data_IF_485099006027
#
_entry.id   IF_485099006027
#
_cell.length_a   1.000
_cell.length_b   1.000
_cell.length_c   1.000
_cell.angle_alpha   90.00
_cell.angle_beta   90.00
_cell.angle_gamma   90.00
#
_symmetry.space_group_name_H-M   'P 1'
#
loop_
_entity.id
_entity.type
_entity.pdbx_description
1 polymer ?
#
# COMPACT_ATOMS: atom_id res chain seq x y z
N UNK A 1 28.54 -22.42 21.11
CA UNK A 1 28.85 -22.95 19.86
C UNK A 1 28.35 -22.35 18.93
N UNK A 2 29.32 -20.80 18.62
CA UNK A 2 29.22 -19.48 17.64
C UNK A 2 28.51 -19.84 16.68
N UNK A 3 27.44 -19.90 16.02
CA UNK A 3 26.80 -20.24 14.78
C UNK A 3 27.12 -18.93 13.54
N UNK A 4 28.22 -19.16 12.73
CA UNK A 4 28.94 -18.42 11.94
C UNK A 4 27.76 -18.27 10.76
N UNK A 5 27.25 -16.85 10.73
CA UNK A 5 26.46 -16.45 9.79
C UNK A 5 27.35 -16.59 8.69
N UNK A 6 27.11 -16.77 7.55
CA UNK A 6 27.86 -17.34 6.14
C UNK A 6 27.32 -15.88 5.75
N UNK A 7 27.94 -15.01 5.38
CA UNK A 7 27.89 -13.50 4.79
C UNK A 7 27.90 -14.05 2.95
N UNK A 8 26.40 -14.28 2.81
CA UNK A 8 26.14 -14.84 1.78
C UNK A 8 25.82 -13.59 0.71
N UNK A 9 26.60 -13.62 0.11
CA UNK A 9 26.15 -12.11 -1.53
C UNK A 9 24.90 -13.04 -2.22
N UNK A 10 23.93 -12.88 -2.03
CA UNK A 10 22.27 -13.14 -2.35
C UNK A 10 22.38 -12.47 -3.71
N UNK A 11 22.64 -13.18 -4.97
CA UNK A 11 22.15 -12.49 -6.34
C UNK A 11 20.99 -11.62 -6.55
N UNK A 12 20.86 -10.80 -7.64
CA UNK A 12 19.60 -10.34 -7.82
C UNK A 12 18.96 -11.04 -8.51
N UNK A 13 17.45 -11.02 -8.41
CA UNK A 13 16.40 -12.43 -9.09
C UNK A 13 16.85 -12.12 -10.50
N UNK A 14 16.67 -13.70 -11.47
CA UNK A 14 16.36 -13.50 -12.70
C UNK A 14 14.93 -12.88 -13.27
N UNK A 15 15.49 -12.31 -14.62
CA UNK A 15 14.86 -11.62 -15.48
C UNK A 15 14.31 -10.47 -14.87
N UNK A 16 15.43 -9.67 -14.28
CA UNK A 16 15.25 -8.60 -14.35
C UNK A 16 16.12 -7.34 -15.42
N UNK A 17 15.40 -6.65 -16.15
CA UNK A 17 15.89 -6.08 -17.45
C UNK A 17 17.17 -5.17 -17.08
N UNK A 18 17.67 -5.64 -18.13
CA UNK A 18 18.99 -4.76 -18.01
C UNK A 18 19.17 -2.95 -17.57
N UNK A 19 17.94 -2.76 -17.94
CA UNK A 19 18.52 -0.73 -17.16
C UNK A 19 17.63 -1.08 -15.91
N UNK A 20 17.01 -1.97 -15.33
CA UNK A 20 17.04 -1.81 -13.76
C UNK A 20 18.42 -2.53 -13.30
N UNK A 21 18.91 -3.52 -13.59
CA UNK A 21 20.77 -4.10 -13.31
C UNK A 21 21.45 -2.67 -13.31
N UNK A 22 21.14 -2.15 -13.68
CA UNK A 22 22.43 -0.60 -14.53
C UNK A 22 21.57 0.28 -13.25
N UNK A 23 20.69 0.59 -13.07
CA UNK A 23 19.98 1.42 -12.07
C UNK A 23 20.50 0.90 -10.50
N UNK A 24 20.82 -0.43 -10.39
CA UNK A 24 21.07 -0.83 -9.11
C UNK A 24 22.12 -0.60 -9.18
N UNK A 25 23.44 -0.82 -10.03
CA UNK A 25 24.76 -0.89 -9.93
C UNK A 25 25.06 0.94 -9.82
N UNK A 26 24.22 1.54 -10.36
CA UNK A 26 24.41 2.98 -10.21
C UNK A 26 24.50 3.90 -9.36
N UNK A 27 23.55 2.86 -8.28
CA UNK A 27 23.03 3.25 -6.65
C UNK A 27 23.89 2.56 -5.96
N UNK A 28 24.88 1.77 -6.43
CA UNK A 28 25.84 1.27 -5.26
C UNK A 28 25.59 -0.09 -4.66
N UNK A 29 24.11 -0.36 -5.21
CA UNK A 29 23.53 -1.91 -4.77
C UNK A 29 24.27 -3.04 -5.79
N UNK A 30 24.71 -3.88 -4.98
CA UNK A 30 25.35 -5.21 -5.91
C UNK A 30 24.55 -6.56 -5.23
N UNK A 31 23.85 -6.24 -4.46
CA UNK A 31 23.21 -7.40 -3.56
C UNK A 31 22.11 -7.10 -3.13
N UNK A 32 21.14 -8.34 -2.53
CA UNK A 32 19.77 -8.12 -2.99
C UNK A 32 19.55 -7.48 -1.43
N UNK A 33 20.04 -7.93 -0.74
CA UNK A 33 20.15 -7.20 0.93
C UNK A 33 20.77 -5.97 1.10
N UNK A 34 21.26 -5.44 0.36
CA UNK A 34 21.36 -3.91 0.29
C UNK A 34 19.88 -2.83 0.34
N UNK A 35 19.10 -3.74 -0.41
CA UNK A 35 17.62 -3.21 -0.73
C UNK A 35 16.99 -3.07 0.57
N UNK A 36 17.30 -3.79 1.23
CA UNK A 36 16.65 -3.22 2.99
C UNK A 36 17.13 -2.53 3.81
N UNK A 37 18.25 -1.90 3.35
CA UNK A 37 18.24 -0.42 3.71
C UNK A 37 18.18 0.90 2.98
N UNK A 38 17.08 0.33 1.78
CA UNK A 38 17.02 1.61 0.64
C UNK A 38 15.23 1.54 1.06
N UNK A 39 14.96 2.86 0.67
CA UNK A 39 13.70 3.21 0.71
C UNK A 39 12.47 2.59 -0.88
N UNK A 40 11.83 1.72 -0.71
CA UNK A 40 11.18 1.75 -2.14
C UNK A 40 11.31 2.77 -2.81
N UNK A 41 10.41 3.62 -2.34
CA UNK A 41 10.09 4.96 -2.89
C UNK A 41 11.71 5.56 -3.87
N UNK A 42 12.45 5.92 -3.10
CA UNK A 42 13.89 5.61 -4.01
C UNK A 42 14.33 4.79 -4.91
N UNK A 43 14.19 3.78 -4.54
CA UNK A 43 14.50 2.57 -5.39
C UNK A 43 13.78 2.66 -7.05
N UNK A 44 12.25 3.27 -6.62
CA UNK A 44 11.50 3.34 -7.48
C UNK A 44 11.50 4.86 -8.42
N UNK A 45 12.21 5.75 -7.77
CA UNK A 45 12.50 7.12 -8.73
C UNK A 45 13.88 6.46 -9.49
N UNK A 46 14.55 5.46 -9.14
CA UNK A 46 15.89 5.60 -10.08
C UNK A 46 15.14 5.04 -11.61
N UNK A 47 15.80 5.93 -12.53
CA UNK A 47 15.81 5.68 -13.99
C UNK A 47 16.13 4.29 -14.30
N UNK A 48 15.37 3.49 -14.84
CA UNK A 48 15.36 2.02 -15.54
C UNK A 48 14.49 0.61 -14.22
N UNK A 49 14.17 1.29 -13.38
CA UNK A 49 13.17 0.66 -12.47
C UNK A 49 11.85 0.72 -12.66
N UNK A 50 10.95 0.11 -13.56
CA UNK A 50 10.00 -0.07 -13.43
C UNK A 50 9.10 -1.27 -12.29
N UNK A 51 7.82 -1.05 -12.64
CA UNK A 51 6.84 -2.28 -12.04
C UNK A 51 6.94 -3.51 -12.04
N UNK A 52 7.80 -3.67 -12.70
CA UNK A 52 7.43 -5.73 -13.09
C UNK A 52 9.33 -6.19 -12.40
N UNK A 53 10.32 -4.86 -12.63
CA UNK A 53 11.30 -4.48 -11.77
C UNK A 53 10.98 -4.34 -9.96
N UNK A 54 10.30 -3.18 -9.40
CA UNK A 54 10.26 -3.46 -8.17
C UNK A 54 9.44 -4.88 -7.82
N UNK A 55 8.81 -5.37 -8.42
CA UNK A 55 7.80 -6.41 -8.17
C UNK A 55 8.68 -7.91 -7.82
N UNK A 56 9.69 -7.65 -9.02
CA UNK A 56 10.59 -9.02 -8.49
C UNK A 56 11.42 -9.01 -7.43
N UNK A 57 12.12 -7.25 -7.39
CA UNK A 57 12.91 -7.16 -5.91
C UNK A 57 12.08 -6.95 -4.70
N UNK A 58 11.11 -7.25 -4.54
CA UNK A 58 9.81 -7.46 -3.70
C UNK A 58 10.09 -8.93 -3.31
N UNK A 59 9.66 -9.48 -4.13
CA UNK A 59 9.69 -11.12 -4.08
C UNK A 59 10.77 -11.71 -3.64
N UNK A 60 11.86 -11.30 -4.31
CA UNK A 60 12.85 -11.81 -3.71
C UNK A 60 13.67 -11.49 -2.14
N UNK A 61 13.47 -10.54 -2.17
CA UNK A 61 13.63 -9.92 -0.61
C UNK A 61 12.69 -10.57 0.03
N UNK A 62 11.57 -10.51 -0.27
CA UNK A 62 10.60 -11.48 0.64
C UNK A 62 10.55 -12.84 0.73
N UNK A 63 11.40 -13.35 0.18
CA UNK A 63 11.98 -14.55 0.43
C UNK A 63 12.74 -14.95 0.92
N UNK A 64 13.48 -13.82 1.23
CA UNK A 64 15.15 -13.64 2.02
C UNK A 64 14.20 -13.09 3.89
N UNK A 65 12.63 -12.83 3.89
CA UNK A 65 12.53 -12.32 5.24
C UNK A 65 12.75 -10.62 5.34
N UNK A 66 13.31 -10.71 3.93
CA UNK A 66 13.86 -8.86 3.90
C UNK A 66 12.83 -7.80 3.36
N UNK A 67 12.46 -6.99 3.59
CA UNK A 67 12.03 -6.00 2.96
C UNK A 67 12.98 -4.58 2.44
N UNK A 68 12.49 -3.63 1.28
CA UNK A 68 12.80 -2.01 1.36
C UNK A 68 12.71 -1.53 2.76
N UNK A 69 14.03 -0.69 3.07
CA UNK A 69 14.16 -0.02 4.16
C UNK A 69 12.82 0.81 4.96
N UNK A 70 12.44 0.44 5.61
CA UNK A 70 11.74 1.51 6.68
C UNK A 70 10.32 0.38 7.24
N UNK A 71 10.19 -0.72 6.68
CA UNK A 71 8.89 -1.19 7.02
C UNK A 71 9.25 -2.73 7.25
N UNK A 72 9.67 -3.50 8.07
CA UNK A 72 9.39 -5.09 8.40
C UNK A 72 7.90 -5.22 8.10
N UNK A 73 7.14 -6.01 7.36
CA UNK A 73 6.36 -7.16 7.43
C UNK A 73 6.42 -8.14 8.35
N UNK A 74 6.18 -7.34 9.73
CA UNK A 74 5.62 -8.44 10.75
C UNK A 74 4.92 -9.20 10.21
N UNK A 75 4.63 -10.74 10.13
CA UNK A 75 3.68 -11.86 9.53
C UNK A 75 2.64 -11.97 11.21
N UNK A 76 2.56 -10.40 11.64
CA UNK A 76 1.04 -9.44 13.11
C UNK A 76 0.45 -8.75 12.23
N UNK A 77 0.79 -8.71 10.48
CA UNK A 77 -0.55 -7.70 9.86
C UNK A 77 -0.45 -6.61 9.84
N UNK A 78 -1.63 -5.98 10.71
CA UNK A 78 -1.88 -4.66 10.81
C UNK A 78 -1.13 -3.89 12.00
N UNK A 79 -1.47 -5.38 13.05
CA UNK A 79 -0.85 -4.94 14.41
C UNK A 79 0.79 -4.67 14.41
N UNK A 80 1.47 -5.39 13.70
CA UNK A 80 2.83 -5.47 13.17
C UNK A 80 3.33 -3.95 12.48
N UNK A 81 2.28 -3.69 11.52
CA UNK A 81 2.53 -2.34 10.86
C UNK A 81 2.53 -0.92 12.04
N UNK A 82 1.55 -1.50 12.84
CA UNK A 82 1.49 -0.19 13.88
C UNK A 82 2.02 0.26 14.88
N UNK A 83 2.41 -1.34 15.37
CA UNK A 83 3.68 -1.38 16.49
C UNK A 83 5.02 -0.51 16.13
N UNK A 84 5.31 0.02 14.72
CA UNK A 84 6.52 0.20 14.48
C UNK A 84 6.81 1.64 14.91
N UNK A 85 5.06 2.48 14.87
CA UNK A 85 5.26 3.87 15.10
C UNK A 85 5.19 4.50 17.13
N UNK A 86 5.61 5.88 16.96
CA UNK A 86 5.64 5.80 18.43
C UNK A 86 4.18 6.09 18.88
N UNK A 87 3.82 5.99 20.50
CA UNK A 87 2.44 5.40 20.99
C UNK A 87 1.01 6.30 20.81
N UNK A 88 1.99 7.99 20.21
CA UNK A 88 0.91 8.96 19.77
C UNK A 88 0.05 8.50 18.50
N UNK A 89 1.28 8.40 17.53
CA UNK A 89 0.94 7.81 16.39
C UNK A 89 -0.21 6.25 15.88
N UNK A 90 0.14 5.46 17.09
CA UNK A 90 -0.31 4.55 17.30
C UNK A 90 -1.99 4.42 17.73
N UNK A 91 -2.35 5.14 18.81
CA UNK A 91 -3.33 5.31 19.11
C UNK A 91 -4.42 6.03 17.82
N UNK A 92 -3.80 7.30 17.22
CA UNK A 92 -4.23 7.31 15.56
C UNK A 92 -4.48 6.44 14.87
N UNK A 93 -3.26 5.56 14.79
CA UNK A 93 -3.72 4.22 13.73
C UNK A 93 -4.90 3.60 14.00
N UNK A 94 -4.85 3.10 15.29
CA UNK A 94 -5.56 2.20 16.04
C UNK A 94 -7.41 2.98 15.73
N UNK A 95 -7.21 4.19 16.43
CA UNK A 95 -8.75 4.84 16.10
C UNK A 95 -9.22 4.81 14.45
N UNK A 96 -8.21 5.25 13.24
CA UNK A 96 -8.64 5.19 12.64
C UNK A 96 -9.04 3.78 11.38
N UNK A 97 -8.08 2.69 12.03
CA UNK A 97 -8.60 1.00 11.88
C UNK A 97 -10.04 0.72 13.19
N UNK A 98 -10.38 1.61 13.80
CA UNK A 98 -11.48 1.24 14.04
C UNK A 98 -12.61 1.70 13.53
N UNK A 99 -12.71 3.10 13.31
CA UNK A 99 -13.78 3.94 12.53
C UNK A 99 -13.63 3.13 10.76
N UNK A 100 -13.18 2.47 10.35
CA UNK A 100 -12.96 1.60 8.97
C UNK A 100 -13.56 0.27 9.09
N UNK A 101 -13.28 -0.09 9.97
CA UNK A 101 -14.12 -1.41 10.87
C UNK A 101 -15.27 -1.37 10.79
N UNK A 102 -15.89 0.02 11.25
CA UNK A 102 -16.95 0.01 12.00
C UNK A 102 -17.93 0.51 10.66
N UNK A 103 -17.06 1.20 9.60
CA UNK A 103 -17.82 1.36 8.35
C UNK A 103 -18.00 0.07 7.32
N UNK A 104 -17.11 -0.54 7.72
CA UNK A 104 -16.74 -2.03 6.28
C UNK A 104 -16.79 -3.02 7.28
N UNK A 105 -17.52 -3.48 8.08
CA UNK A 105 -17.56 -4.58 9.11
C UNK A 105 -16.78 -6.05 8.29
N UNK A 106 -17.84 -6.37 7.16
CA UNK A 106 -17.42 -7.18 6.07
C UNK A 106 -15.57 -7.10 5.31
N UNK A 107 -15.21 -6.18 5.86
CA UNK A 107 -13.89 -6.09 5.12
C UNK A 107 -12.37 -7.17 5.88
N UNK A 108 -11.90 -7.38 5.05
CA UNK A 108 -11.29 -8.22 5.69
C UNK A 108 -9.82 -7.25 5.59
N UNK A 109 -8.93 -7.21 7.33
CA UNK A 109 -7.26 -6.21 6.99
C UNK A 109 -6.34 -7.40 6.68
N UNK A 110 -5.59 -6.29 5.93
CA UNK A 110 -4.57 -6.97 5.17
C UNK A 110 -3.59 -6.35 4.78
N UNK A 111 -2.42 -6.89 4.81
CA UNK A 111 -0.73 -5.84 3.98
C UNK A 111 -1.25 -6.00 2.77
N UNK A 112 -0.94 -4.40 2.24
CA UNK A 112 -0.74 -4.84 0.51
C UNK A 112 -0.13 -3.23 0.41
N UNK A 113 1.11 -3.52 -0.79
CA UNK A 113 1.96 -2.64 -0.64
C UNK A 113 2.73 -1.55 0.01
N UNK A 114 2.58 -3.00 1.19
CA UNK A 114 3.67 -2.46 2.80
C UNK A 114 2.40 -1.67 3.81
N UNK A 115 1.42 -1.03 3.07
CA UNK A 115 0.77 -0.25 3.85
C UNK A 115 -1.04 -1.22 4.10
N UNK A 116 -1.73 -0.99 5.75
CA UNK A 116 -2.50 -0.96 5.60
C UNK A 116 -3.70 -1.18 5.33
N UNK A 117 -4.72 -2.12 4.63
CA UNK A 117 -5.73 -2.08 3.82
C UNK A 117 -6.76 -2.80 4.73
N UNK A 118 -8.30 -2.23 3.85
CA UNK A 118 -9.14 -3.31 4.30
C UNK A 118 -9.70 -3.81 2.61
N UNK A 119 -10.30 -4.64 2.42
CA UNK A 119 -10.14 -5.51 1.14
C UNK A 119 -11.70 -6.19 1.27
N UNK A 120 -12.78 -6.09 0.42
CA UNK A 120 -13.67 -7.06 0.35
C UNK A 120 -14.18 -7.82 -1.22
N UNK A 121 -14.68 -6.75 -1.81
CA UNK A 121 -14.65 -7.52 -3.31
C UNK A 121 -12.96 -7.44 -3.92
N UNK A 122 -12.86 -5.52 -3.46
CA UNK A 122 -11.57 -5.27 -4.27
C UNK A 122 -11.08 -4.69 -2.75
N UNK A 123 -10.05 -3.67 -3.18
CA UNK A 123 -9.48 -2.61 -1.80
C UNK A 123 -10.44 -1.85 -1.74
N UNK A 124 -11.28 -1.28 -0.56
CA UNK A 124 -12.17 0.10 -0.13
C UNK A 124 -10.83 1.04 0.28
N UNK A 125 -9.61 0.41 1.55
CA UNK A 125 -9.40 1.99 1.43
C UNK A 125 -7.77 1.18 1.56
N UNK A 126 -6.61 2.04 1.63
CA UNK A 126 -5.38 2.20 2.28
C UNK A 126 -5.19 2.82 3.50
N UNK A 127 -4.43 2.93 4.26
CA UNK A 127 -4.17 3.77 5.69
C UNK A 127 -2.38 3.70 6.05
N UNK A 128 -1.88 4.87 5.83
CA UNK A 128 -0.62 4.78 6.52
C UNK A 128 -0.51 6.23 6.96
N UNK A 129 0.47 6.06 8.37
CA UNK A 129 1.39 7.18 8.60
C UNK A 129 2.48 7.20 8.05
N UNK A 130 2.70 8.90 8.08
CA UNK A 130 4.09 9.71 7.73
C UNK A 130 4.44 10.57 8.68
N UNK A 131 5.18 10.94 8.53
CA UNK A 131 6.62 12.20 8.90
C UNK A 131 5.21 12.97 9.67
N UNK A 132 4.03 13.72 9.46
CA UNK A 132 3.32 14.69 9.71
C UNK A 132 1.31 14.75 9.39
N UNK A 133 1.50 13.57 8.82
CA UNK A 133 0.15 12.91 8.26
C UNK A 133 -0.52 11.49 8.10
N UNK A 134 -1.64 11.27 8.67
CA UNK A 134 -1.90 9.85 7.60
C UNK A 134 -2.61 10.05 6.41
N UNK A 135 -2.26 9.56 5.66
CA UNK A 135 -2.13 9.17 4.04
C UNK A 135 -3.42 7.94 4.42
N UNK A 136 -4.79 8.24 3.19
CA UNK A 136 -5.64 8.00 2.80
C UNK A 136 -5.86 7.20 1.31
N UNK A 137 -5.90 6.67 0.91
CA UNK A 137 -5.67 6.01 -0.34
C UNK A 137 -7.10 4.84 -0.59
N UNK A 138 -7.45 4.99 -2.09
CA UNK A 138 -7.12 5.89 -3.58
C UNK A 138 -8.08 7.08 -3.04
N UNK A 139 -7.96 8.47 -4.36
CA UNK A 139 -8.82 9.03 -3.91
C UNK A 139 -10.29 9.29 -4.19
N UNK A 140 -10.51 10.15 -3.43
CA UNK A 140 -12.22 9.86 -3.70
C UNK A 140 -13.00 10.29 -4.76
N UNK A 141 -13.82 9.63 -5.41
CA UNK A 141 -14.19 10.03 -6.59
C UNK A 141 -15.82 9.91 -6.65
N UNK A 142 -17.03 10.67 -7.03
CA UNK A 142 -18.21 10.10 -7.38
C UNK A 142 -19.46 10.48 -6.49
N UNK A 143 -19.17 11.28 -5.15
CA UNK A 143 -19.69 12.17 -4.25
C UNK A 143 -19.37 13.88 -4.30
N UNK A 144 -19.89 14.59 -5.13
CA UNK A 144 -19.53 15.70 -4.78
C UNK A 144 -19.53 16.44 -3.28
N UNK A 145 -20.35 16.32 -2.59
CA UNK A 145 -20.73 16.64 -1.07
C UNK A 145 -19.25 16.16 -0.64
N UNK A 146 -18.73 14.68 -0.40
CA UNK A 146 -17.76 14.24 0.28
C UNK A 146 -16.13 14.69 -0.49
N UNK A 147 -16.48 14.98 -1.63
CA UNK A 147 -15.11 15.43 -2.98
C UNK A 147 -14.87 16.88 -1.95
N UNK A 148 -15.95 18.09 -1.72
CA UNK A 148 -15.95 19.22 -0.90
C UNK A 148 -15.65 19.01 0.31
N UNK A 149 -15.74 17.84 1.21
CA UNK A 149 -15.76 18.09 2.43
C UNK A 149 -14.12 17.44 2.92
N UNK A 150 -13.39 17.15 1.52
CA UNK A 150 -12.33 16.30 1.70
C UNK A 150 -10.99 17.25 0.98
N UNK A 151 -11.55 18.38 0.51
CA UNK A 151 -10.37 19.27 -0.42
C UNK A 151 -9.28 19.82 0.81
N UNK A 152 -9.86 19.87 1.61
CA UNK A 152 -8.52 20.56 2.50
C UNK A 152 -7.65 19.60 2.76
N UNK A 153 -7.91 18.28 2.70
CA UNK A 153 -7.00 16.96 2.86
C UNK A 153 -6.39 16.78 1.66
N UNK A 154 -6.51 17.01 0.35
CA UNK A 154 -6.15 17.13 -1.12
C UNK A 154 -4.69 16.89 -0.83
N UNK A 155 -4.40 15.56 -1.15
CA UNK A 155 -2.42 16.24 -1.42
C UNK A 155 -2.00 15.60 -3.06
N UNK A 156 -0.71 16.08 -3.62
CA UNK A 156 -0.39 16.53 -4.61
C UNK A 156 -0.77 15.72 -5.84
N UNK A 157 -1.38 14.14 -4.96
CA UNK A 157 -1.23 13.04 -6.40
C UNK A 157 -2.65 12.69 -5.90
N UNK A 158 -3.71 13.66 -5.45
CA UNK A 158 -5.25 12.97 -5.12
C UNK A 158 -5.63 12.26 -3.48
N UNK A 159 -4.66 11.90 -3.30
CA UNK A 159 -4.44 11.03 -2.05
C UNK A 159 -4.67 11.96 -0.68
N UNK A 160 -6.14 11.52 0.19
CA UNK A 160 -5.65 12.48 1.38
C UNK A 160 -4.79 12.58 2.32
N UNK A 161 -4.18 13.81 3.07
CA UNK A 161 -3.38 14.22 3.69
C UNK A 161 -4.00 14.83 4.79
N UNK A 162 -4.37 13.62 6.27
CA UNK A 162 -4.85 13.67 7.50
C UNK A 162 -3.82 14.65 8.33
N UNK A 163 -3.30 15.56 8.72
CA UNK A 163 -2.44 15.74 9.62
C UNK A 163 -2.55 15.43 10.97
N UNK A 164 -1.63 15.13 11.77
CA UNK A 164 -1.16 13.99 12.97
C UNK A 164 -1.41 14.82 13.72
N UNK A 165 -1.61 16.29 14.06
CA UNK A 165 -1.09 17.25 14.97
C UNK A 165 -2.58 17.74 15.19
N UNK A 166 -3.50 17.67 14.18
CA UNK A 166 -4.73 18.03 14.24
C UNK A 166 -6.02 16.95 14.66
N UNK A 167 -6.82 17.07 15.49
CA UNK A 167 -7.86 16.16 15.85
C UNK A 167 -8.69 15.38 13.91
N UNK A 168 -8.16 13.94 14.27
CA UNK A 168 -8.34 13.09 13.18
C UNK A 168 -9.96 13.05 12.88
N UNK A 169 -10.44 13.57 11.87
CA UNK A 169 -11.62 13.41 11.65
C UNK A 169 -12.52 11.96 11.20
N UNK A 170 -12.43 11.37 12.16
CA UNK A 170 -12.96 9.89 12.19
C UNK A 170 -14.55 9.71 11.61
N UNK A 171 -15.44 10.89 11.47
CA UNK A 171 -16.17 10.62 10.80
C UNK A 171 -16.52 10.87 9.13
N UNK A 172 -15.44 11.60 8.80
CA UNK A 172 -15.19 11.82 7.12
C UNK A 172 -14.76 10.77 6.72
N UNK A 173 -14.01 9.72 7.96
CA UNK A 173 -13.20 8.78 7.29
C UNK A 173 -14.12 7.16 7.44
N UNK A 174 -15.04 7.33 8.17
CA UNK A 174 -16.08 6.73 8.00
C UNK A 174 -17.20 6.68 6.80
N UNK A 175 -17.39 8.10 6.31
CA UNK A 175 -18.06 8.69 5.41
C UNK A 175 -17.51 7.94 4.21
N UNK A 176 -15.81 8.42 4.07
CA UNK A 176 -15.42 7.63 2.80
C UNK A 176 -15.51 5.98 2.81
N UNK A 177 -15.15 5.47 3.89
CA UNK A 177 -15.44 4.36 3.86
C UNK A 177 -16.88 3.68 3.14
N UNK A 178 -17.90 4.16 3.78
CA UNK A 178 -19.19 3.52 3.66
C UNK A 178 -19.13 4.27 1.74
N UNK A 179 -18.53 4.94 1.04
CA UNK A 179 -18.91 5.16 0.05
C UNK A 179 -17.78 4.48 -0.85
N UNK A 180 -16.87 3.75 -0.41
CA UNK A 180 -15.89 2.88 -0.86
C UNK A 180 -16.83 1.58 -1.01
N UNK A 181 -17.39 1.34 0.10
CA UNK A 181 -18.10 -0.13 0.35
C UNK A 181 -19.11 -0.24 -0.83
N UNK A 182 -20.46 0.93 -0.81
CA UNK A 182 -20.88 0.99 -1.95
C UNK A 182 -20.55 0.51 -3.55
N UNK A 183 -19.61 1.59 -3.48
CA UNK A 183 -18.70 0.98 -4.88
C UNK A 183 -18.25 -0.17 -5.22
N UNK A 184 -17.70 -0.61 -4.18
CA UNK A 184 -17.39 -1.35 -4.16
C UNK A 184 -17.79 -3.12 -4.98
N UNK A 185 -18.49 -2.77 -3.82
CA UNK A 185 -20.48 -3.69 -4.07
C UNK A 185 -21.26 -3.81 -5.13
N UNK A 186 -21.28 -2.40 -5.77
CA UNK A 186 -22.07 -2.11 -7.43
C UNK A 186 -20.63 -2.73 -8.28
N UNK A 187 -19.33 -2.52 -8.41
CA UNK A 187 -18.41 -2.88 -8.98
C UNK A 187 -18.68 -4.42 -8.91
N UNK A 188 -19.18 -5.23 -7.69
CA UNK A 188 -18.83 -6.40 -7.73
C UNK A 188 -20.09 -6.75 -8.45
N UNK A 189 -21.39 -6.72 -8.39
CA UNK A 189 -22.45 -6.51 -9.24
C UNK A 189 -22.42 -7.21 -10.47
N UNK A 190 -21.94 -5.93 -10.95
CA UNK A 190 -21.64 -5.16 -12.51
C UNK A 190 -21.08 -6.15 -12.98
N UNK A 191 -19.73 -6.64 -12.56
CA UNK A 191 -19.13 -7.53 -13.20
C UNK A 191 -19.22 -9.83 -12.96
N UNK A 192 -20.42 -9.82 -12.08
CA UNK A 192 -21.38 -10.86 -12.11
C UNK A 192 -22.27 -11.17 -13.69
N UNK A 193 -23.13 -9.41 -13.53
CA UNK A 193 -24.12 -9.87 -14.72
C UNK A 193 -23.90 -10.15 -15.72
N UNK A 194 -23.98 -11.55 -16.68
CA UNK A 194 -23.88 -11.65 -18.15
C UNK A 194 -24.09 -10.22 -18.61
N UNK A 195 -23.51 -9.60 -19.05
CA UNK A 195 -24.14 -8.72 -20.18
C UNK A 195 -23.22 -8.35 -21.56
N UNK A 196 -23.80 -9.21 -22.59
CA UNK A 196 -23.40 -8.89 -23.92
C UNK A 196 -22.00 -9.80 -24.76
N UNK A 197 -22.21 -10.93 -24.72
CA UNK A 197 -21.48 -11.62 -26.28
C UNK A 197 -21.62 -10.85 -27.45
N UNK A 198 -21.33 -10.23 -27.06
CA UNK A 198 -21.65 -9.35 -28.98
C UNK A 198 -21.89 -10.84 -29.86
N UNK A 199 -22.80 -10.43 -30.74
CA UNK A 199 -23.16 -11.61 -31.38
C UNK A 199 -21.76 -11.40 -32.89
N UNK A 200 -21.26 -12.72 -33.11
CA UNK A 200 -20.20 -12.80 -34.31
C UNK A 200 -20.88 -12.46 -35.24
N UNK A 201 -20.61 -11.38 -35.85
CA UNK A 201 -20.96 -11.24 -37.62
C UNK A 201 -20.26 -12.94 -38.03
N UNK A 202 -21.40 -13.00 -38.38
CA UNK A 202 -21.19 -14.82 -39.66
C UNK A 202 -20.71 -13.77 -41.10
N UNK A 203 -19.84 -13.88 -41.62
CA UNK A 203 -19.92 -14.39 -42.76
C UNK A 203 -20.11 -15.05 -43.73
#
# INVERSE_FOLDING_TARGET
MRRKTSSGRTPFPDGLAQPALRALANAGIDRLEQLADVPEEDVRSWHGIGPNALKKLHAALTSLGLSFSGKQVTDDGIDGYISQFPADVQTVLNKVRRAIRKAAPDAKEVISYQMPAFKQHGILVYFAAWKKHLGLYPPISGDKTLEKAVARYAGPKGNLQFPLDEPMPLDLIERIVTLRVKQDTEKAAAKKSPTSRKPRKSR
#
